data_IF_846297235265
#
_entry.id   IF_846297235265
#
_cell.length_a   1.000
_cell.length_b   1.000
_cell.length_c   1.000
_cell.angle_alpha   90.00
_cell.angle_beta   90.00
_cell.angle_gamma   90.00
#
_symmetry.space_group_name_H-M   'P 1'
#
loop_
_entity.id
_entity.type
_entity.pdbx_description
1 polymer ?
#
# COMPACT_ATOMS: atom_id res chain seq x y z
N UNK A 1 2.80 14.20 6.67
CA UNK A 1 1.95 13.31 6.83
C UNK A 1 1.75 13.09 8.46
N UNK A 2 2.72 12.95 8.96
CA UNK A 2 2.59 13.17 10.49
C UNK A 2 1.46 14.21 11.43
N UNK A 3 1.69 15.76 10.70
CA UNK A 3 0.61 16.46 11.14
C UNK A 3 -0.57 16.74 10.57
N UNK A 4 -1.10 15.37 9.88
CA UNK A 4 -2.31 15.17 9.59
C UNK A 4 -3.25 14.62 11.15
N UNK A 5 -4.48 14.56 10.79
CA UNK A 5 -5.37 13.84 11.48
C UNK A 5 -5.21 12.26 11.07
N UNK A 6 -5.25 11.52 12.27
CA UNK A 6 -5.10 10.14 12.22
C UNK A 6 -5.96 9.50 11.50
N UNK A 7 -5.85 7.99 10.79
CA UNK A 7 -6.64 7.48 10.13
C UNK A 7 -6.51 7.94 8.61
N UNK A 8 -8.03 8.17 7.93
CA UNK A 8 -7.89 7.93 6.84
C UNK A 8 -7.43 9.20 6.00
N UNK A 9 -6.84 10.25 6.82
CA UNK A 9 -6.43 11.25 6.08
C UNK A 9 -5.07 11.00 5.84
N UNK A 10 -4.67 10.71 6.72
CA UNK A 10 -2.43 10.06 6.99
C UNK A 10 -2.76 8.41 5.71
N UNK A 11 -3.65 7.83 5.68
CA UNK A 11 -3.69 6.60 4.84
C UNK A 11 -3.55 7.52 3.61
N UNK A 12 -4.42 8.56 2.98
CA UNK A 12 -4.39 8.38 1.53
C UNK A 12 -3.21 9.36 1.21
N UNK A 13 -2.69 10.11 2.16
CA UNK A 13 -1.68 10.98 2.06
C UNK A 13 0.07 10.07 1.89
N UNK A 14 -0.31 9.06 2.64
CA UNK A 14 0.83 8.16 2.30
C UNK A 14 0.67 7.13 0.80
N UNK A 15 -0.63 7.12 0.79
CA UNK A 15 -0.98 6.27 -0.73
C UNK A 15 -0.48 7.17 -1.69
N UNK A 16 -0.59 8.63 -1.35
CA UNK A 16 0.04 9.49 -2.77
C UNK A 16 1.38 9.76 -2.37
N UNK A 17 2.25 9.78 -1.34
CA UNK A 17 3.33 10.15 -1.27
C UNK A 17 3.89 8.72 -1.87
N UNK A 18 3.63 7.33 -1.88
CA UNK A 18 4.02 6.21 -2.42
C UNK A 18 4.19 6.34 -3.84
N UNK A 19 2.92 6.55 -4.48
CA UNK A 19 2.46 6.71 -5.91
C UNK A 19 3.41 7.82 -6.90
N UNK A 20 3.56 8.94 -5.58
CA UNK A 20 4.35 9.85 -6.16
C UNK A 20 6.14 9.47 -6.13
N UNK A 21 6.45 8.77 -5.04
CA UNK A 21 8.08 8.24 -5.13
C UNK A 21 8.21 7.23 -6.33
N UNK A 22 7.34 6.98 -6.83
CA UNK A 22 7.34 5.87 -8.30
C UNK A 22 7.32 6.61 -9.46
N UNK A 23 6.72 8.08 -9.76
CA UNK A 23 7.02 8.98 -10.48
C UNK A 23 8.20 9.53 -10.39
N UNK A 24 8.55 9.57 -9.56
CA UNK A 24 9.95 10.71 -9.47
C UNK A 24 10.92 9.45 -9.48
N UNK A 25 11.66 9.16 -10.56
CA UNK A 25 12.74 8.91 -11.43
C UNK A 25 13.98 9.36 -10.49
N UNK A 26 13.97 9.53 -9.21
CA UNK A 26 15.89 9.42 -8.59
C UNK A 26 16.39 8.68 -8.89
N UNK A 27 15.84 7.36 -9.58
CA UNK A 27 16.94 6.21 -9.40
C UNK A 27 16.66 5.73 -11.09
N UNK A 28 17.69 5.52 -11.59
CA UNK A 28 17.19 4.76 -12.96
C UNK A 28 16.63 3.52 -12.95
N UNK A 29 17.32 2.70 -12.52
CA UNK A 29 16.74 1.20 -11.86
C UNK A 29 15.30 1.04 -11.13
N UNK A 30 14.63 2.82 -10.99
CA UNK A 30 13.08 3.05 -10.26
C UNK A 30 13.51 2.48 -8.56
N UNK A 31 12.09 1.92 -8.09
CA UNK A 31 12.69 2.08 -6.67
C UNK A 31 13.77 0.93 -6.44
N UNK A 32 14.78 0.75 -5.41
CA UNK A 32 15.76 0.04 -5.10
C UNK A 32 14.97 -0.95 -4.02
N UNK A 33 14.05 -0.63 -3.49
CA UNK A 33 13.83 -1.73 -2.23
C UNK A 33 12.78 -2.55 -3.07
N UNK A 34 11.66 -2.47 -4.38
CA UNK A 34 10.55 -3.14 -4.70
C UNK A 34 11.56 -3.82 -5.80
N UNK A 35 12.87 -3.57 -6.35
CA UNK A 35 13.45 -4.51 -7.53
C UNK A 35 14.15 -5.32 -6.25
N UNK A 36 14.44 -5.06 -5.32
CA UNK A 36 15.43 -6.07 -4.51
C UNK A 36 14.03 -7.41 -3.51
N UNK A 37 13.21 -7.17 -3.51
CA UNK A 37 12.23 -7.63 -2.76
C UNK A 37 12.06 -9.25 -3.73
N UNK A 38 12.33 -9.02 -4.93
CA UNK A 38 11.59 -9.85 -5.95
C UNK A 38 13.48 -11.06 -6.39
N UNK A 39 14.27 -9.46 -5.95
CA UNK A 39 15.68 -10.74 -6.25
C UNK A 39 16.18 -11.67 -5.06
N UNK A 40 15.77 -11.04 -3.93
CA UNK A 40 16.00 -11.35 -2.78
C UNK A 40 15.08 -12.31 -1.58
N UNK A 41 14.15 -12.88 -2.36
CA UNK A 41 12.48 -13.23 -1.34
C UNK A 41 13.08 -14.61 -0.86
N UNK A 42 14.12 -15.35 -1.78
CA UNK A 42 14.51 -16.96 -1.91
C UNK A 42 15.52 -16.92 -1.20
N UNK A 43 16.55 -15.94 -0.69
CA UNK A 43 17.85 -15.92 -0.83
C UNK A 43 18.07 -15.63 0.64
N UNK A 44 18.18 -16.61 1.85
CA UNK A 44 18.56 -16.22 3.46
C UNK A 44 19.55 -15.31 3.26
N UNK A 45 19.31 -14.53 4.28
CA UNK A 45 20.75 -13.98 4.72
C UNK A 45 20.49 -12.11 5.12
N UNK A 46 21.40 -11.06 5.67
CA UNK A 46 21.18 -10.31 5.99
C UNK A 46 20.52 -9.29 5.28
N UNK A 47 20.28 -9.13 4.12
CA UNK A 47 19.23 -8.32 2.91
C UNK A 47 18.30 -8.56 2.70
N UNK A 48 17.75 -10.07 2.84
CA UNK A 48 16.34 -10.58 2.96
C UNK A 48 15.36 -10.23 3.89
N UNK A 49 16.49 -10.11 5.15
CA UNK A 49 15.99 -9.74 7.05
C UNK A 49 15.84 -8.45 6.73
N UNK A 50 16.70 -7.12 6.38
CA UNK A 50 16.37 -6.07 6.07
C UNK A 50 15.12 -5.85 5.27
N UNK A 51 15.14 -6.27 4.01
CA UNK A 51 13.50 -6.47 3.75
C UNK A 51 12.30 -6.95 4.11
N UNK A 52 12.48 -7.65 4.85
CA UNK A 52 11.31 -8.43 5.57
C UNK A 52 10.93 -7.41 6.20
N UNK A 53 11.81 -6.72 7.49
CA UNK A 53 11.47 -6.11 8.49
C UNK A 53 11.02 -4.74 7.89
N UNK A 54 11.52 -3.91 6.98
CA UNK A 54 11.08 -2.62 5.80
C UNK A 54 9.89 -3.21 5.44
N UNK A 55 9.41 -4.17 4.41
CA UNK A 55 8.02 -4.36 4.04
C UNK A 55 7.60 -4.92 5.17
N UNK A 56 7.60 -5.60 6.07
CA UNK A 56 6.94 -5.68 6.95
C UNK A 56 5.91 -3.95 8.03
N UNK A 57 6.94 -3.32 8.25
CA UNK A 57 6.65 -2.29 8.77
C UNK A 57 5.92 -1.33 8.22
N UNK A 58 6.07 -1.22 6.81
CA UNK A 58 5.35 -0.23 5.49
C UNK A 58 4.00 -0.95 5.33
N UNK A 59 3.67 -2.76 5.41
CA UNK A 59 2.56 -3.29 5.76
C UNK A 59 1.86 -3.03 6.62
N UNK A 60 2.18 -2.78 7.48
CA UNK A 60 1.80 -3.17 9.24
C UNK A 60 1.25 -1.54 9.52
N UNK A 61 2.19 -0.74 8.88
CA UNK A 61 1.47 0.88 9.30
C UNK A 61 0.11 1.29 7.92
N UNK A 62 0.07 0.62 6.88
CA UNK A 62 -1.13 0.85 6.09
C UNK A 62 -2.50 -0.14 7.16
N UNK A 63 -1.98 -0.81 7.49
CA UNK A 63 -2.94 -1.59 8.47
C UNK A 63 -3.22 -0.98 9.40
N UNK A 64 -2.54 -0.33 10.03
CA UNK A 64 -2.83 0.53 11.47
C UNK A 64 -3.78 1.43 10.99
N UNK A 65 -2.98 2.60 9.77
CA UNK A 65 -4.57 3.28 9.62
C UNK A 65 -5.27 3.03 8.98
N UNK A 66 -5.46 1.94 8.39
CA UNK A 66 -6.83 1.66 7.91
C UNK A 66 -7.65 1.46 9.20
N UNK A 67 -7.33 0.66 10.55
CA UNK A 67 -7.61 0.20 11.84
C UNK A 67 -8.16 1.66 12.60
N UNK A 68 -7.13 2.29 12.46
CA UNK A 68 -7.47 4.14 12.98
C UNK A 68 -8.93 4.73 11.69
N UNK A 69 -8.91 4.65 10.75
CA UNK A 69 -9.50 5.12 10.12
C UNK A 69 -11.27 4.81 10.39
N UNK A 70 -11.20 2.93 10.75
CA UNK A 70 -12.50 2.68 10.95
C UNK A 70 -12.55 3.15 12.70
N UNK A 71 -11.62 3.24 13.34
CA UNK A 71 -12.15 3.15 14.86
C UNK A 71 -12.32 4.35 15.24
N UNK A 72 -12.52 6.22 14.42
CA UNK A 72 -12.39 7.13 14.09
C UNK A 72 -14.03 7.27 13.07
N UNK A 73 -14.58 6.26 12.86
CA UNK A 73 -15.85 6.05 11.55
C UNK A 73 -15.74 6.93 10.14
N UNK A 74 -14.44 6.86 9.76
CA UNK A 74 -14.24 7.15 8.88
C UNK A 74 -13.90 6.47 7.79
N UNK A 75 -14.23 4.80 7.86
CA UNK A 75 -14.23 4.36 7.17
C UNK A 75 -15.63 3.52 7.44
N UNK A 76 -16.66 2.49 7.15
CA UNK A 76 -17.48 1.48 7.70
C UNK A 76 -16.59 0.48 8.58
N UNK A 77 -17.27 0.42 9.74
CA UNK A 77 -17.46 -0.64 10.89
C UNK A 77 -17.24 -1.89 10.47
N UNK A 78 -17.44 -2.11 9.46
CA UNK A 78 -17.43 -3.91 8.65
C UNK A 78 -16.63 -3.77 7.97
N UNK A 79 -15.58 -3.12 7.74
CA UNK A 79 -14.51 -2.69 7.00
C UNK A 79 -12.88 -3.91 7.29
N UNK A 80 -13.12 -4.60 6.26
CA UNK A 80 -12.07 -5.49 6.62
C UNK A 80 -10.76 -4.76 6.25
N UNK A 81 -9.77 -4.52 6.92
CA UNK A 81 -8.71 -3.51 7.39
C UNK A 81 -7.13 -4.68 6.53
N UNK A 82 -7.80 -6.10 7.07
CA UNK A 82 -6.49 -6.76 6.57
C UNK A 82 -6.53 -7.28 4.94
N UNK A 83 -7.99 -7.20 4.41
CA UNK A 83 -7.95 -7.19 3.23
C UNK A 83 -7.87 -5.88 2.32
N UNK A 84 -7.90 -4.81 2.90
CA UNK A 84 -7.92 -3.03 2.59
C UNK A 84 -6.42 -3.12 2.60
N UNK A 85 -5.50 -3.17 3.46
CA UNK A 85 -4.52 -3.13 3.70
C UNK A 85 -3.72 -4.08 2.16
N UNK A 86 -3.94 -4.98 2.13
CA UNK A 86 -3.36 -5.90 1.05
C UNK A 86 -3.56 -4.92 -0.18
N UNK A 87 -4.62 -5.00 -0.65
CA UNK A 87 -5.29 -4.65 -1.87
C UNK A 87 -4.46 -3.11 -2.03
N UNK A 88 -4.13 -2.08 -0.80
CA UNK A 88 -3.63 -0.84 -1.23
C UNK A 88 -2.12 -1.42 -1.74
N UNK A 89 -1.70 -2.45 -0.88
CA UNK A 89 -0.27 -2.35 -0.95
C UNK A 89 0.51 -3.41 -2.31
N UNK A 90 -0.41 -3.91 -2.68
CA UNK A 90 -0.73 -4.35 -4.10
C UNK A 90 -1.26 -3.39 -4.92
N UNK A 91 -1.65 -2.32 -4.98
CA UNK A 91 -1.99 -0.79 -6.15
C UNK A 91 -0.27 -0.72 -6.21
N UNK A 92 0.53 -0.19 -5.17
CA UNK A 92 1.41 -0.06 -5.43
C UNK A 92 3.06 -0.85 -5.94
N UNK A 93 3.13 -2.10 -5.62
CA UNK A 93 2.93 -2.90 -6.47
C UNK A 93 2.95 -3.52 -7.91
N UNK A 94 1.64 -3.11 -8.01
CA UNK A 94 1.49 -3.03 -9.54
C UNK A 94 1.34 -1.93 -10.46
N UNK A 95 1.70 -0.93 -9.90
CA UNK A 95 1.97 0.33 -9.83
C UNK A 95 3.54 -0.08 -10.53
N UNK A 96 4.31 -0.47 -10.19
CA UNK A 96 5.38 -0.31 -10.05
C UNK A 96 5.99 -0.69 -11.43
N UNK A 97 5.53 -1.80 -11.58
CA UNK A 97 5.74 -3.21 -12.16
C UNK A 97 5.28 -2.81 -13.56
N UNK A 98 3.92 -2.03 -13.76
CA UNK A 98 3.55 -1.15 -15.06
C UNK A 98 4.45 0.02 -15.38
N UNK A 99 4.91 0.69 -14.61
CA UNK A 99 5.68 1.62 -14.83
C UNK A 99 6.92 1.28 -15.04
N UNK A 100 7.76 -0.15 -14.86
CA UNK A 100 9.06 0.10 -14.75
C UNK A 100 9.02 -0.71 -16.32
N UNK A 101 8.36 -2.78 -15.94
CA UNK A 101 8.65 -3.05 -17.31
C UNK A 101 7.88 -2.89 -17.97
N UNK A 102 6.13 -2.48 -18.21
CA UNK A 102 5.60 -2.70 -18.82
C UNK A 102 5.73 -1.06 -19.48
N UNK A 103 6.41 -0.07 -19.49
CA UNK A 103 6.23 1.59 -19.61
C UNK A 103 4.86 1.80 -20.08
N UNK A 104 4.27 1.61 -19.21
CA UNK A 104 2.52 2.44 -19.45
C UNK A 104 2.29 3.77 -18.81
N UNK A 105 1.73 4.68 -19.75
CA UNK A 105 2.26 6.06 -19.27
C UNK A 105 0.80 6.82 -18.32
N UNK A 106 -0.08 5.54 -18.66
CA UNK A 106 -1.16 5.92 -17.45
C UNK A 106 -1.42 5.05 -16.13
N UNK A 107 -0.07 4.47 -16.06
CA UNK A 107 -0.50 3.78 -14.87
C UNK A 107 -0.38 4.11 -13.22
N UNK A 108 0.59 5.52 -12.99
CA UNK A 108 0.34 5.76 -11.77
C UNK A 108 -1.02 7.00 -12.05
N UNK A 109 -1.82 7.09 -12.56
CA UNK A 109 -2.83 8.06 -12.89
C UNK A 109 -4.31 6.99 -12.59
N UNK A 110 -4.08 5.22 -13.19
CA UNK A 110 -4.74 4.43 -12.71
C UNK A 110 -4.62 3.97 -11.22
N UNK A 111 -3.67 3.72 -10.62
CA UNK A 111 -3.52 3.58 -9.57
C UNK A 111 -3.86 4.28 -8.37
N UNK A 112 -3.77 5.63 -8.94
CA UNK A 112 -4.45 6.97 -8.06
C UNK A 112 -5.94 6.64 -7.87
N UNK A 113 -7.03 6.19 -8.74
CA UNK A 113 -8.07 6.19 -8.69
C UNK A 113 -8.31 4.69 -8.47
N UNK A 114 -7.76 4.09 -8.52
CA UNK A 114 -7.82 2.41 -7.91
C UNK A 114 -7.49 2.74 -6.25
N UNK A 115 -6.86 3.59 -5.67
CA UNK A 115 -6.49 3.73 -3.69
C UNK A 115 -8.05 4.62 -3.98
N UNK A 116 -8.10 5.59 -4.68
CA UNK A 116 -9.41 6.37 -4.50
C UNK A 116 -10.64 5.36 -4.33
N UNK A 117 -11.12 4.30 -4.95
CA UNK A 117 -11.88 3.53 -5.31
C UNK A 117 -12.44 3.04 -4.19
N UNK A 118 -10.73 2.05 -3.55
CA UNK A 118 -10.82 1.54 -2.12
C UNK A 118 -10.91 1.76 -0.73
N UNK A 119 -10.40 3.12 -0.67
CA UNK A 119 -11.03 3.99 0.31
C UNK A 119 -12.48 4.14 -0.17
N UNK A 120 -13.16 4.80 -0.89
CA UNK A 120 -14.41 5.49 -0.88
C UNK A 120 -15.31 4.11 -0.86
N UNK A 121 -14.93 2.78 -1.35
CA UNK A 121 -15.79 1.71 -1.44
C UNK A 121 -14.91 0.30 -0.64
N UNK A 122 -14.85 0.30 0.81
CA UNK A 122 -13.31 -0.73 1.40
C UNK A 122 -14.36 -1.99 1.49
N UNK A 123 -13.31 -2.73 1.05
CA UNK A 123 -13.78 -4.35 1.26
C UNK A 123 -14.35 -4.50 2.96
N UNK A 124 -15.40 -5.77 2.63
CA UNK A 124 -16.25 -5.47 3.59
C UNK A 124 -15.78 -7.13 4.09
N UNK A 125 -15.68 -7.00 5.46
CA UNK A 125 -15.42 -8.46 6.65
C UNK A 125 -16.23 -9.16 6.46
N UNK A 126 -16.18 -10.85 6.21
CA UNK A 126 -17.40 -11.75 6.39
C UNK A 126 -18.18 -11.61 7.68
N UNK A 127 -19.43 -11.60 7.00
CA UNK A 127 -20.72 -11.69 8.28
C UNK A 127 -20.24 -12.56 9.29
N UNK A 128 -20.31 -12.21 11.06
CA UNK A 128 -19.97 -13.69 11.76
C UNK A 128 -20.79 -14.59 11.26
N UNK A 129 -19.57 -15.73 11.56
CA UNK A 129 -20.26 -17.09 10.87
C UNK A 129 -21.43 -17.29 12.49
N UNK A 130 -22.94 -17.13 12.21
CA UNK A 130 -23.63 -17.86 12.62
C UNK A 130 -23.31 -19.08 13.89
N UNK A 131 -23.87 -19.62 15.09
CA UNK A 131 -24.17 -20.44 15.44
C UNK A 131 -24.69 -20.86 15.31
#
# INVERSE_FOLDING_TARGET
ILTLPRGLPRLQALMDAWLAWLDHARYPGGCPLLAAVYEFDDQPGAVRDALVRGQGWQRDTVLRLAQAAVAQQQLPADTDTEVLALLLFGVVQSAHHDVRLLARPDSLALARRGVSQLLAAPPRGAPPSGR
#
